data_IF_513246848224
#
_entry.id   IF_513246848224
#
_cell.length_a   1.000
_cell.length_b   1.000
_cell.length_c   1.000
_cell.angle_alpha   90.00
_cell.angle_beta   90.00
_cell.angle_gamma   90.00
#
_symmetry.space_group_name_H-M   'P 1'
#
loop_
_entity.id
_entity.type
_entity.pdbx_description
1 polymer ?
#
# COMPACT_ATOMS: atom_id res chain seq x y z
N UNK A 1 10.47 -12.26 17.67
CA UNK A 1 9.10 -12.44 17.14
C UNK A 1 9.69 -11.28 15.39
N UNK A 2 9.04 -12.22 14.64
CA UNK A 2 8.76 -11.21 13.23
C UNK A 2 7.99 -11.19 12.74
N UNK A 3 7.87 -9.87 12.30
CA UNK A 3 6.97 -8.89 11.65
C UNK A 3 6.33 -9.31 10.44
N UNK A 4 5.22 -9.62 10.20
CA UNK A 4 4.56 -9.59 8.83
C UNK A 4 4.00 -8.90 8.02
N UNK A 5 4.41 -8.05 7.08
CA UNK A 5 4.10 -7.46 6.18
C UNK A 5 3.85 -7.38 4.90
N UNK A 6 3.20 -6.65 3.58
CA UNK A 6 3.42 -6.46 2.45
C UNK A 6 3.72 -5.38 1.59
N UNK A 7 3.93 -5.83 0.32
CA UNK A 7 4.08 -4.49 -0.51
C UNK A 7 3.45 -4.54 -1.55
N UNK A 8 2.71 -3.26 -2.02
CA UNK A 8 1.85 -3.37 -2.81
C UNK A 8 2.18 -1.89 -4.12
N UNK A 9 1.75 -1.87 -5.09
CA UNK A 9 1.63 -1.01 -6.19
C UNK A 9 0.26 -1.36 -6.45
N UNK A 10 -0.20 -0.10 -7.74
CA UNK A 10 -1.15 0.02 -8.35
C UNK A 10 -1.46 -1.18 -9.20
N UNK A 11 -0.59 -2.23 -9.38
CA UNK A 11 -0.51 -3.42 -10.14
C UNK A 11 -1.57 -4.48 -9.14
N UNK A 12 -1.72 -4.46 -7.66
CA UNK A 12 -2.23 -5.23 -7.12
C UNK A 12 -4.12 -4.53 -6.93
N UNK A 13 -4.24 -3.42 -8.01
CA UNK A 13 -5.71 -3.15 -7.71
C UNK A 13 -5.67 -2.07 -6.16
N UNK A 14 -7.39 -2.54 -5.77
CA UNK A 14 -7.95 -1.85 -5.01
C UNK A 14 -7.70 -2.74 -4.21
N UNK A 15 -6.42 -2.78 -2.76
CA UNK A 15 -6.45 -3.49 -1.65
C UNK A 15 -7.92 -3.46 -0.55
N UNK A 16 -7.95 -4.54 -0.24
CA UNK A 16 -8.96 -4.47 0.78
C UNK A 16 -8.35 -4.44 2.22
N UNK A 17 -7.96 -3.56 2.80
CA UNK A 17 -7.23 -3.48 4.16
C UNK A 17 -7.73 -4.12 4.97
N UNK A 18 -9.15 -4.40 5.42
CA UNK A 18 -9.42 -4.57 6.80
C UNK A 18 -9.53 -5.89 6.24
N UNK A 19 -9.63 -6.93 5.24
CA UNK A 19 -9.14 -8.09 5.11
C UNK A 19 -7.61 -8.36 5.71
N UNK A 20 -6.41 -7.52 4.40
CA UNK A 20 -5.75 -7.30 5.18
C UNK A 20 -4.39 -7.71 6.79
N UNK A 21 -5.59 -6.65 7.39
CA UNK A 21 -5.35 -6.60 9.17
C UNK A 21 -5.50 -7.88 9.58
N UNK A 22 -7.50 -8.38 9.09
CA UNK A 22 -7.41 -9.35 9.70
C UNK A 22 -6.56 -10.50 9.58
N UNK A 23 -5.84 -10.70 8.49
CA UNK A 23 -5.31 -11.79 7.95
C UNK A 23 -3.90 -11.64 9.02
N UNK A 24 -3.75 -10.50 9.89
CA UNK A 24 -2.30 -10.97 10.38
C UNK A 24 -1.24 -10.13 10.27
N UNK A 25 -1.73 -9.08 9.20
CA UNK A 25 -0.21 -7.90 8.62
C UNK A 25 -0.37 -6.97 9.63
N UNK A 26 1.26 -6.67 9.77
CA UNK A 26 1.87 -5.97 10.25
C UNK A 26 1.90 -4.14 10.43
N UNK A 27 2.30 -4.63 8.87
CA UNK A 27 3.07 -3.31 8.17
C UNK A 27 2.72 -3.56 6.98
N UNK A 28 2.68 -2.39 5.82
CA UNK A 28 2.52 -2.08 4.76
C UNK A 28 3.73 -1.81 4.10
N UNK A 29 4.23 -1.82 2.92
CA UNK A 29 5.21 -0.85 1.99
C UNK A 29 4.49 -0.51 0.92
N UNK A 30 4.52 0.95 0.62
CA UNK A 30 3.28 1.65 -0.62
C UNK A 30 4.58 1.88 -1.31
N UNK A 31 4.37 1.64 -2.74
CA UNK A 31 4.78 2.11 -4.23
C UNK A 31 4.36 3.79 -4.43
N UNK A 32 5.23 4.64 -3.83
CA UNK A 32 5.00 6.30 -4.21
C UNK A 32 4.80 6.61 -5.49
N UNK A 33 5.61 5.80 -6.26
CA UNK A 33 6.02 6.20 -8.09
C UNK A 33 7.25 5.36 -8.53
N UNK A 34 7.61 6.05 -9.53
CA UNK A 34 8.91 5.35 -10.03
C UNK A 34 9.54 5.73 -11.14
N UNK A 35 10.84 5.65 -10.75
CA UNK A 35 11.69 6.51 -12.03
C UNK A 35 11.82 8.06 -11.48
N UNK A 36 11.41 9.15 -12.35
CA UNK A 36 11.92 10.62 -12.02
C UNK A 36 10.34 11.36 -11.08
N UNK A 37 10.12 12.13 -10.80
CA UNK A 37 9.82 13.39 -10.42
C UNK A 37 8.73 14.02 -11.28
N UNK A 38 7.45 12.60 -11.92
CA UNK A 38 6.82 13.12 -12.57
C UNK A 38 5.69 12.17 -12.43
N UNK A 39 4.37 13.24 -12.67
CA UNK A 39 2.97 12.65 -12.12
C UNK A 39 2.68 11.30 -12.80
N UNK A 40 3.13 11.04 -13.91
CA UNK A 40 2.51 9.85 -15.10
C UNK A 40 3.15 8.55 -14.06
N UNK A 41 4.37 8.96 -13.49
CA UNK A 41 4.84 7.91 -12.93
C UNK A 41 4.54 7.59 -11.49
N UNK A 42 3.41 8.31 -10.74
CA UNK A 42 2.60 8.18 -9.41
C UNK A 42 2.16 7.02 -9.62
N UNK A 43 1.92 6.26 -8.32
CA UNK A 43 1.06 5.14 -8.44
C UNK A 43 -0.12 5.29 -7.92
N UNK A 44 -1.43 5.74 -8.86
CA UNK A 44 -2.39 6.15 -9.18
C UNK A 44 -3.57 5.37 -7.36
N UNK A 45 -2.87 4.61 -6.80
CA UNK A 45 -3.47 3.83 -5.63
C UNK A 45 -2.93 4.39 -4.02
N UNK A 46 -1.31 4.89 -4.35
CA UNK A 46 -0.30 5.18 -2.51
C UNK A 46 -1.30 5.91 -2.06
N UNK A 47 -1.82 7.05 -2.66
CA UNK A 47 -2.69 7.92 -1.25
C UNK A 47 -3.81 7.27 -0.90
N UNK A 48 -4.09 6.71 -1.79
CA UNK A 48 -5.57 5.36 -1.32
C UNK A 48 -5.21 4.74 -0.31
N UNK A 49 -3.54 4.40 -0.61
CA UNK A 49 -3.39 2.77 0.64
C UNK A 49 -2.72 3.68 1.80
N UNK A 50 -2.30 4.96 1.64
CA UNK A 50 -1.69 5.79 2.71
C UNK A 50 -2.77 5.78 3.88
N UNK A 51 -4.49 6.41 3.19
CA UNK A 51 -5.52 6.90 3.57
C UNK A 51 -5.96 5.46 4.74
N UNK A 52 -5.99 4.70 3.74
CA UNK A 52 -6.62 3.47 4.70
C UNK A 52 -5.86 2.49 5.98
N UNK A 53 -4.59 2.67 5.42
CA UNK A 53 -3.22 2.59 6.27
C UNK A 53 -3.78 2.92 7.69
N UNK A 54 -3.66 4.44 7.68
CA UNK A 54 -4.07 5.65 8.56
C UNK A 54 -5.19 5.44 9.27
N UNK A 55 -6.20 4.73 8.51
CA UNK A 55 -7.53 4.26 9.54
C UNK A 55 -7.80 3.28 10.11
N UNK A 56 -6.81 2.69 9.98
CA UNK A 56 -6.49 0.66 10.40
C UNK A 56 -5.42 0.77 11.55
#
# INVERSE_FOLDING_TARGET
MSYRGIDVSYCNGCVDWVKAKAAGLQFAILQLGYGSNSTSQDDVQCQRNVRECERL
#
